data_IF_606547269292
#
_entry.id   IF_606547269292
#
_cell.length_a   1.000
_cell.length_b   1.000
_cell.length_c   1.000
_cell.angle_alpha   90.00
_cell.angle_beta   90.00
_cell.angle_gamma   90.00
#
_symmetry.space_group_name_H-M   'P 1'
#
loop_
_entity.id
_entity.type
_entity.pdbx_description
1 polymer ?
#
# COMPACT_ATOMS: atom_id res chain seq x y z
N UNK A 1 10.83 25.27 5.01
CA UNK A 1 9.49 24.87 4.38
C UNK A 1 9.63 24.07 3.35
N UNK A 2 10.72 23.77 2.48
CA UNK A 2 11.23 23.02 1.46
C UNK A 2 11.10 21.88 1.89
N UNK A 3 12.08 21.50 3.04
CA UNK A 3 11.57 20.24 3.50
C UNK A 3 10.01 18.87 3.48
N UNK A 4 9.45 20.20 4.63
CA UNK A 4 8.20 19.78 4.41
C UNK A 4 7.23 19.67 3.26
N UNK A 5 7.57 20.19 2.35
CA UNK A 5 6.52 20.08 1.13
C UNK A 5 7.17 18.95 -0.13
N UNK A 6 8.74 18.72 0.39
CA UNK A 6 9.04 17.45 -0.02
C UNK A 6 9.31 16.27 0.42
N UNK A 7 8.59 15.87 2.01
CA UNK A 7 8.08 14.78 2.68
C UNK A 7 6.59 14.86 2.29
N UNK A 8 5.91 15.75 2.47
CA UNK A 8 4.49 15.65 1.88
C UNK A 8 4.30 15.32 0.54
N UNK A 9 5.30 15.37 -0.47
CA UNK A 9 5.28 15.39 -1.93
C UNK A 9 5.61 13.36 -1.83
N UNK A 10 6.77 13.24 -0.98
CA UNK A 10 7.31 11.97 -0.79
C UNK A 10 6.24 10.88 -0.48
N UNK A 11 4.90 11.38 0.59
CA UNK A 11 4.33 10.76 1.47
C UNK A 11 2.99 10.35 0.10
N UNK A 12 2.68 11.32 -0.51
CA UNK A 12 1.94 11.21 -1.83
C UNK A 12 2.05 10.11 -2.58
N UNK A 13 2.93 10.32 -3.11
CA UNK A 13 3.97 9.43 -4.22
C UNK A 13 4.51 7.82 -3.56
N UNK A 14 4.48 7.74 -2.38
CA UNK A 14 5.03 6.41 -1.44
C UNK A 14 3.44 6.00 -1.49
N UNK A 15 2.19 6.64 -0.66
CA UNK A 15 0.56 5.91 -1.20
C UNK A 15 0.73 5.61 -2.68
N UNK A 16 1.10 6.53 -3.49
CA UNK A 16 0.30 5.35 -5.19
C UNK A 16 1.30 4.45 -5.43
N UNK A 17 2.28 4.25 -4.86
CA UNK A 17 3.11 3.59 -5.78
C UNK A 17 2.50 2.06 -4.67
N UNK A 18 2.52 2.39 -3.52
CA UNK A 18 2.03 0.93 -2.46
C UNK A 18 0.35 0.79 -3.23
N UNK A 19 -0.35 2.18 -3.70
CA UNK A 19 -1.80 1.32 -4.18
C UNK A 19 -1.63 0.70 -5.53
N UNK A 20 -1.07 1.06 -6.35
CA UNK A 20 -0.65 0.06 -7.53
C UNK A 20 0.15 -0.90 -7.47
N UNK A 21 0.84 -1.13 -6.80
CA UNK A 21 1.03 -2.99 -6.55
C UNK A 21 0.01 -3.27 -5.70
N UNK A 22 -1.00 -3.11 -4.96
CA UNK A 22 -1.63 -3.43 -3.95
C UNK A 22 -2.89 -3.99 -5.22
N UNK A 23 -3.17 -2.66 -6.20
CA UNK A 23 -4.20 -3.25 -7.53
C UNK A 23 -3.84 -4.28 -8.54
N UNK A 24 -2.54 -4.07 -8.59
CA UNK A 24 -1.82 -5.56 -9.49
C UNK A 24 -2.46 -6.62 -8.78
N UNK A 25 -2.13 -6.72 -7.60
CA UNK A 25 -1.87 -8.22 -6.82
C UNK A 25 -3.83 -8.76 -6.44
N UNK A 26 -4.63 -7.66 -6.80
CA UNK A 26 -6.08 -7.67 -6.86
C UNK A 26 -6.59 -8.57 -7.72
N UNK A 27 -5.82 -7.86 -9.51
CA UNK A 27 -6.23 -8.08 -10.23
C UNK A 27 -5.61 -9.40 -10.77
N UNK A 28 -4.39 -10.04 -10.24
CA UNK A 28 -4.02 -11.44 -10.23
C UNK A 28 -5.14 -12.19 -9.41
N UNK A 29 -5.17 -12.22 -8.29
CA UNK A 29 -6.37 -12.66 -7.84
C UNK A 29 -7.70 -12.43 -8.04
N UNK A 30 -8.23 -11.72 -8.82
CA UNK A 30 -9.17 -12.03 -9.36
C UNK A 30 -9.34 -12.84 -10.58
N UNK A 31 -7.98 -13.11 -11.65
CA UNK A 31 -7.73 -13.69 -12.33
C UNK A 31 -7.81 -15.11 -12.25
N UNK A 32 -7.30 -15.33 -10.88
CA UNK A 32 -6.52 -17.13 -10.91
C UNK A 32 -7.68 -17.66 -10.77
N UNK A 33 -7.91 -18.51 -11.73
CA UNK A 33 -8.97 -20.00 -12.19
C UNK A 33 -9.17 -20.92 -11.02
N UNK A 34 -7.99 -20.61 -9.92
CA UNK A 34 -7.94 -21.87 -8.81
C UNK A 34 -8.23 -21.18 -7.64
N UNK A 35 -8.95 -20.22 -7.56
CA UNK A 35 -9.43 -19.42 -6.25
C UNK A 35 -10.92 -19.51 -5.95
N UNK A 36 -11.65 -19.91 -5.55
CA UNK A 36 -13.08 -19.71 -5.35
C UNK A 36 -13.69 -18.63 -4.90
N UNK A 37 -14.74 -17.65 -5.43
CA UNK A 37 -15.36 -16.66 -5.22
C UNK A 37 -14.82 -15.92 -3.17
N UNK A 38 -14.98 -17.07 -3.02
CA UNK A 38 -15.13 -16.69 -1.52
C UNK A 38 -13.19 -16.48 -0.83
N UNK A 39 -12.71 -17.52 -1.47
CA UNK A 39 -11.04 -16.96 -1.20
C UNK A 39 -10.37 -15.99 -1.50
N UNK A 40 -10.78 -15.40 -2.58
CA UNK A 40 -11.01 -14.36 -3.65
C UNK A 40 -11.54 -13.36 -2.41
N UNK A 41 -12.51 -13.01 -2.39
CA UNK A 41 -13.16 -12.27 -1.32
C UNK A 41 -11.96 -12.46 0.27
N UNK A 42 -11.63 -13.18 0.49
CA UNK A 42 -11.12 -13.25 1.87
C UNK A 42 -9.78 -12.39 1.91
N UNK A 43 -9.16 -12.71 0.53
CA UNK A 43 -7.57 -12.09 0.12
C UNK A 43 -7.90 -10.76 0.11
N UNK A 44 -9.10 -10.24 -0.67
CA UNK A 44 -8.89 -9.05 -1.05
C UNK A 44 -9.00 -8.04 0.15
N UNK A 45 -9.98 -8.78 1.33
CA UNK A 45 -10.19 -8.15 2.27
C UNK A 45 -9.14 -7.61 3.38
N UNK A 46 -8.08 -9.10 3.40
CA UNK A 46 -6.84 -9.10 3.68
C UNK A 46 -5.94 -8.15 3.72
N UNK A 47 -5.71 -8.52 1.90
CA UNK A 47 -4.87 -6.84 0.98
C UNK A 47 -4.86 -5.92 1.58
N UNK A 48 -6.80 -5.51 1.71
CA UNK A 48 -6.91 -3.88 2.06
C UNK A 48 -6.99 -3.57 3.42
N UNK A 49 -6.91 -4.51 4.38
CA UNK A 49 -6.17 -4.17 5.55
C UNK A 49 -5.02 -3.81 5.79
N UNK A 50 -4.23 -4.58 5.00
CA UNK A 50 -3.06 -4.38 4.99
C UNK A 50 -2.12 -3.32 4.07
N UNK A 51 -2.77 -2.55 3.67
CA UNK A 51 -2.84 -1.58 2.30
C UNK A 51 -3.31 -0.15 3.62
N UNK A 52 -4.26 -0.45 4.49
CA UNK A 52 -4.37 0.30 5.58
C UNK A 52 -3.49 0.67 6.28
N UNK A 53 -2.79 -0.45 6.83
CA UNK A 53 -1.94 -0.31 7.65
C UNK A 53 -1.01 0.12 7.08
N UNK A 54 -0.67 0.33 5.89
CA UNK A 54 0.54 1.15 4.76
C UNK A 54 0.15 2.12 5.15
N UNK A 55 -0.67 2.82 4.47
CA UNK A 55 -1.36 4.24 4.43
C UNK A 55 -0.84 5.01 5.86
N UNK A 56 -1.20 4.17 7.04
CA UNK A 56 -0.92 4.72 7.99
C UNK A 56 0.36 5.27 8.88
N UNK A 57 0.92 3.78 8.13
CA UNK A 57 2.68 4.32 8.81
C UNK A 57 3.41 4.94 7.37
N UNK A 58 3.32 5.05 6.60
CA UNK A 58 3.42 6.14 5.69
C UNK A 58 3.04 7.74 6.07
N UNK A 59 1.39 7.72 6.36
CA UNK A 59 1.02 9.19 6.93
C UNK A 59 1.95 9.41 8.29
N UNK A 60 2.13 8.47 9.23
CA UNK A 60 2.71 8.94 10.71
C UNK A 60 4.49 9.19 10.30
N UNK A 61 4.86 8.65 9.10
CA UNK A 61 6.44 9.04 8.88
C UNK A 61 6.97 10.52 9.31
N UNK A 62 8.09 10.60 9.95
CA UNK A 62 8.67 11.91 9.68
C UNK A 62 9.64 12.77 8.94
N UNK A 63 10.31 11.38 8.02
CA UNK A 63 11.53 11.70 7.09
C UNK A 63 11.41 9.99 6.18
N UNK A 64 11.41 10.43 5.27
CA UNK A 64 12.29 9.73 3.92
C UNK A 64 12.77 8.11 4.14
N UNK A 65 13.20 8.18 4.79
CA UNK A 65 13.94 6.90 5.44
C UNK A 65 12.44 6.28 5.98
N UNK A 66 11.90 6.96 7.32
CA UNK A 66 10.95 6.12 7.83
C UNK A 66 9.51 5.99 6.38
N UNK A 67 9.07 6.56 5.69
CA UNK A 67 8.33 6.28 4.27
C UNK A 67 8.81 5.41 3.64
N UNK A 68 10.00 4.84 3.36
CA UNK A 68 10.95 3.76 3.00
C UNK A 68 10.55 2.50 3.65
N UNK A 69 10.74 2.73 5.05
CA UNK A 69 10.63 1.47 5.76
C UNK A 69 8.98 0.78 5.83
N UNK A 70 8.13 1.42 5.75
CA UNK A 70 6.84 1.89 5.85
C UNK A 70 6.37 1.26 4.88
N UNK A 71 6.97 1.19 3.36
CA UNK A 71 6.87 0.46 2.24
C UNK A 71 7.52 -0.61 2.20
N UNK A 72 8.33 -0.79 3.09
CA UNK A 72 9.28 -2.47 3.34
C UNK A 72 8.43 -3.28 3.81
N UNK A 73 7.24 -2.55 4.81
CA UNK A 73 6.77 -3.68 5.50
C UNK A 73 5.03 -4.10 4.95
N UNK A 74 5.48 -3.89 3.65
CA UNK A 74 4.24 -4.57 2.67
C UNK A 74 4.92 -5.49 1.99
#
# INVERSE_FOLDING_TARGET
LQDIKDLVKAKENAKQDVDKQVQALIDEIDRNPNLTDKEKQALKDRINQILQQGHNGINNAMTKEEIEQAKAQL
#
